data_IF_374829493842
#
_entry.id   IF_374829493842
#
_cell.length_a   1.000
_cell.length_b   1.000
_cell.length_c   1.000
_cell.angle_alpha   90.00
_cell.angle_beta   90.00
_cell.angle_gamma   90.00
#
_symmetry.space_group_name_H-M   'P 1'
#
loop_
_entity.id
_entity.type
_entity.pdbx_description
1 polymer ?
#
# COMPACT_ATOMS: atom_id res chain seq x y z
N UNK A 1 -10.57 5.01 0.57
CA UNK A 1 -10.52 4.70 -0.87
C UNK A 1 -10.71 5.74 -1.96
N UNK A 2 -12.47 5.77 -1.98
CA UNK A 2 -12.34 6.69 -2.61
C UNK A 2 -11.55 7.80 -2.95
N UNK A 3 -11.03 8.73 -2.23
CA UNK A 3 -10.25 9.55 -2.42
C UNK A 3 -9.12 9.35 -3.50
N UNK A 4 -8.54 8.08 -2.95
CA UNK A 4 -7.35 6.67 -3.18
C UNK A 4 -7.53 6.91 -4.88
N UNK A 5 -8.72 6.62 -5.27
CA UNK A 5 -9.17 6.05 -6.56
C UNK A 5 -9.20 7.49 -7.59
N UNK A 6 -9.71 8.48 -6.91
CA UNK A 6 -9.71 9.79 -7.85
C UNK A 6 -8.15 10.36 -7.79
N UNK A 7 -7.52 10.14 -6.51
CA UNK A 7 -6.33 11.07 -6.70
C UNK A 7 -5.26 9.75 -7.63
N UNK A 8 -5.59 8.03 -7.87
CA UNK A 8 -5.03 7.48 -8.67
C UNK A 8 -5.67 7.68 -10.11
N UNK A 9 -6.71 8.06 -10.67
CA UNK A 9 -7.12 8.12 -11.73
C UNK A 9 -6.08 9.50 -12.28
N UNK A 10 -6.25 10.56 -11.63
CA UNK A 10 -5.81 11.87 -12.16
C UNK A 10 -4.31 11.47 -12.60
N UNK A 11 -3.71 11.08 -11.45
CA UNK A 11 -2.18 10.25 -11.36
C UNK A 11 -1.99 9.30 -12.86
N UNK A 12 -3.06 8.78 -13.01
CA UNK A 12 -2.65 7.45 -14.32
C UNK A 12 -2.79 8.23 -15.36
N UNK A 13 -4.00 9.20 -15.69
CA UNK A 13 -4.48 10.04 -16.99
C UNK A 13 -3.21 10.81 -17.56
N UNK A 14 -2.43 11.39 -16.42
CA UNK A 14 -1.23 12.14 -16.83
C UNK A 14 0.11 11.69 -16.82
N UNK A 15 0.33 10.14 -16.51
CA UNK A 15 1.14 9.25 -16.09
C UNK A 15 2.02 8.95 -17.64
N UNK A 16 3.29 8.90 -17.75
CA UNK A 16 4.07 8.47 -18.79
C UNK A 16 4.02 7.54 -19.66
N UNK A 17 3.83 7.24 -20.43
CA UNK A 17 3.64 5.62 -21.71
C UNK A 17 4.26 4.61 -20.66
N UNK A 18 5.58 4.67 -20.29
CA UNK A 18 6.20 3.51 -19.58
C UNK A 18 5.74 3.20 -18.17
N UNK A 19 5.46 4.37 -17.45
CA UNK A 19 4.17 3.91 -16.35
C UNK A 19 2.84 2.97 -17.12
N UNK A 20 2.09 3.28 -17.60
CA UNK A 20 0.91 2.90 -18.39
C UNK A 20 1.09 1.46 -19.18
N UNK A 21 2.41 1.97 -19.74
CA UNK A 21 3.20 -0.10 -20.10
C UNK A 21 3.41 -1.24 -18.60
N UNK A 22 3.73 -0.34 -17.81
CA UNK A 22 4.15 -1.40 -16.74
C UNK A 22 2.62 -1.39 -15.86
N UNK A 23 1.61 -1.11 -16.01
CA UNK A 23 0.23 -1.37 -15.91
C UNK A 23 -0.11 -2.57 -16.47
N UNK A 24 -0.14 -2.28 -18.11
CA UNK A 24 -0.53 -3.71 -18.61
C UNK A 24 0.31 -4.48 -18.67
N UNK A 25 1.84 -4.26 -18.37
CA UNK A 25 1.92 -5.79 -17.87
C UNK A 25 1.99 -6.51 -16.45
N UNK A 26 1.40 -5.69 -15.69
CA UNK A 26 0.92 -6.45 -14.16
C UNK A 26 -0.39 -6.59 -14.56
N UNK A 27 -1.03 -6.34 -15.19
CA UNK A 27 -2.35 -6.70 -15.75
C UNK A 27 -2.52 -8.22 -15.94
N UNK A 28 -1.77 -8.03 -17.11
CA UNK A 28 -1.48 -9.08 -18.20
C UNK A 28 -0.55 -10.27 -17.22
N UNK A 29 0.13 -9.95 -16.24
CA UNK A 29 1.17 -11.48 -15.52
C UNK A 29 0.23 -11.76 -14.36
N UNK A 30 -0.90 -10.60 -13.93
CA UNK A 30 -1.49 -11.41 -12.90
C UNK A 30 -2.86 -12.01 -13.23
N UNK A 31 -3.73 -11.36 -14.89
CA UNK A 31 -4.81 -12.17 -14.94
C UNK A 31 -4.31 -13.27 -15.74
N UNK A 32 -4.00 -14.60 -15.17
CA UNK A 32 -3.53 -15.89 -15.63
C UNK A 32 -5.23 -16.37 -16.55
N UNK A 33 -5.83 -16.38 -16.18
CA UNK A 33 -6.73 -16.92 -16.72
C UNK A 33 -7.26 -16.23 -17.85
N UNK A 34 -7.13 -14.92 -18.04
CA UNK A 34 -7.65 -13.93 -19.04
C UNK A 34 -9.17 -13.86 -19.15
N UNK A 35 -9.88 -14.03 -18.02
CA UNK A 35 -11.35 -13.31 -17.56
C UNK A 35 -11.54 -12.12 -17.87
N UNK A 36 -10.59 -10.88 -17.98
CA UNK A 36 -10.79 -9.71 -17.45
C UNK A 36 -10.59 -9.39 -16.36
N UNK A 37 -10.35 -9.79 -15.86
CA UNK A 37 -11.03 -9.71 -14.08
C UNK A 37 -9.79 -10.66 -13.40
N UNK A 38 -8.36 -9.80 -12.72
CA UNK A 38 -8.14 -10.11 -11.44
C UNK A 38 -8.83 -11.42 -10.28
N UNK A 39 -8.59 -12.30 -10.15
CA UNK A 39 -9.43 -13.21 -8.49
C UNK A 39 -8.47 -12.82 -7.79
N UNK A 40 -9.09 -13.06 -6.71
CA UNK A 40 -8.14 -13.36 -5.05
C UNK A 40 -7.29 -14.12 -5.40
N UNK A 41 -7.05 -15.65 -6.00
CA UNK A 41 -6.05 -16.17 -5.86
C UNK A 41 -4.80 -15.88 -6.94
N UNK A 42 -5.47 -15.42 -8.33
CA UNK A 42 -4.12 -14.98 -8.68
C UNK A 42 -3.63 -13.89 -7.97
N UNK A 43 -4.34 -12.81 -7.14
CA UNK A 43 -3.73 -12.00 -6.39
C UNK A 43 -3.01 -12.14 -5.54
N UNK A 44 -3.35 -13.07 -4.73
CA UNK A 44 -2.32 -13.93 -4.24
C UNK A 44 -0.94 -14.65 -4.15
N UNK A 45 -0.98 -15.05 -5.48
CA UNK A 45 -0.04 -15.72 -5.89
C UNK A 45 0.62 -14.61 -6.44
N UNK A 46 0.63 -13.96 -7.67
CA UNK A 46 1.17 -12.43 -8.05
C UNK A 46 1.99 -12.17 -6.41
N UNK A 47 1.50 -11.52 -5.87
CA UNK A 47 1.99 -10.87 -4.69
C UNK A 47 3.11 -12.07 -3.93
N UNK A 48 2.85 -12.87 -3.24
CA UNK A 48 3.88 -13.69 -2.87
C UNK A 48 4.76 -14.11 -4.05
N UNK A 49 4.91 -14.30 -4.80
CA UNK A 49 6.05 -14.26 -6.27
C UNK A 49 6.90 -13.42 -6.24
N UNK A 50 6.68 -11.83 -5.69
CA UNK A 50 7.21 -10.57 -5.75
C UNK A 50 7.94 -10.49 -4.24
N UNK A 51 8.87 -10.74 -4.10
CA UNK A 51 9.69 -10.48 -2.56
C UNK A 51 9.07 -9.22 -1.82
N UNK A 52 8.91 -7.84 -2.36
CA UNK A 52 8.62 -6.66 -1.91
C UNK A 52 7.28 -6.49 -1.96
N UNK A 53 6.34 -7.30 -2.45
CA UNK A 53 5.17 -6.58 -2.37
C UNK A 53 4.55 -8.25 -1.54
N UNK A 54 4.90 -9.28 -0.83
CA UNK A 54 4.56 -10.32 -0.27
C UNK A 54 3.82 -9.90 0.97
N UNK A 55 4.35 -8.39 1.77
CA UNK A 55 3.11 -7.97 2.60
C UNK A 55 1.63 -7.48 2.27
N UNK A 56 1.58 -7.33 1.04
CA UNK A 56 0.30 -7.12 0.23
C UNK A 56 -0.19 -8.70 -0.05
N UNK A 57 -0.20 -9.51 0.37
CA UNK A 57 -0.53 -11.06 -0.18
C UNK A 57 -1.71 -10.98 1.18
N UNK A 58 -2.60 -10.34 1.58
CA UNK A 58 -3.31 -10.36 2.24
C UNK A 58 -4.97 -10.91 1.51
N UNK A 59 -6.45 -11.59 2.21
CA UNK A 59 -7.59 -11.15 1.52
C UNK A 59 -7.86 -10.03 1.80
N UNK A 60 -7.75 -8.99 2.87
CA UNK A 60 -8.62 -8.09 3.28
C UNK A 60 -7.99 -6.92 3.00
N UNK A 61 -6.56 -6.99 2.27
CA UNK A 61 -5.94 -5.91 1.68
C UNK A 61 -6.27 -5.72 -0.19
N UNK A 62 -6.71 -7.28 -0.28
CA UNK A 62 -7.91 -7.37 -2.08
C UNK A 62 -8.94 -6.94 -1.72
N UNK A 63 -9.65 -7.14 -0.61
CA UNK A 63 -11.04 -6.50 -0.41
C UNK A 63 -11.09 -5.29 -0.56
N UNK A 64 -9.78 -4.52 0.01
CA UNK A 64 -9.82 -2.83 0.16
C UNK A 64 -9.63 -2.54 -1.17
N UNK A 65 -8.84 -3.13 -2.23
CA UNK A 65 -9.11 -2.83 -3.28
C UNK A 65 -10.05 -3.03 -4.09
N UNK A 66 -10.54 -3.78 -4.03
CA UNK A 66 -11.38 -4.27 -4.16
C UNK A 66 -13.23 -3.13 -4.40
N UNK A 67 -13.92 -2.58 -5.58
CA UNK A 67 -14.63 -1.49 -5.62
C UNK A 67 -16.12 -2.46 -5.24
N UNK A 68 -16.01 -3.24 -5.91
CA UNK A 68 -17.79 -4.13 -6.10
C UNK A 68 -17.34 -5.56 -5.03
N UNK A 69 -18.06 -5.87 -3.98
CA UNK A 69 -17.92 -6.92 -3.61
C UNK A 69 -18.56 -8.70 -4.05
N UNK A 70 -18.41 -8.07 -5.24
CA UNK A 70 -18.63 -9.55 -5.74
C UNK A 70 -17.87 -9.90 -7.40
N UNK A 71 -17.32 -8.87 -7.30
CA UNK A 71 -16.03 -8.91 -8.25
C UNK A 71 -14.43 -9.26 -7.89
N UNK A 72 -13.78 -9.90 -9.22
CA UNK A 72 -12.33 -9.60 -9.22
C UNK A 72 -11.91 -8.37 -9.34
N UNK A 73 -10.76 -7.67 -9.21
CA UNK A 73 -9.68 -6.75 -9.79
C UNK A 73 -10.29 -6.60 -11.12
N UNK A 74 -10.83 -5.15 -11.56
CA UNK A 74 -10.66 -4.39 -12.87
C UNK A 74 -9.23 -4.02 -13.12
N UNK A 75 -9.25 -3.61 -14.58
CA UNK A 75 -7.87 -2.79 -14.69
C UNK A 75 -7.73 -1.75 -14.25
N UNK A 76 -9.02 -0.74 -13.53
CA UNK A 76 -8.98 -0.09 -13.10
C UNK A 76 -8.50 0.03 -11.58
N UNK A 77 -8.54 -0.78 -10.68
CA UNK A 77 -8.28 -1.79 -9.49
C UNK A 77 -6.73 -2.51 -9.51
N UNK A 78 -6.31 -2.52 -10.58
CA UNK A 78 -4.47 -2.90 -10.57
C UNK A 78 -4.17 -1.52 -11.07
N UNK A 79 -4.50 -0.44 -11.62
CA UNK A 79 -3.94 0.90 -11.40
C UNK A 79 -3.86 1.58 -10.28
N UNK A 80 -4.83 1.20 -9.37
CA UNK A 80 -4.62 1.34 -8.38
C UNK A 80 -3.55 0.66 -7.27
N UNK A 81 -3.28 -0.64 -7.46
CA UNK A 81 -2.52 -1.19 -6.77
C UNK A 81 -1.25 -0.73 -6.92
N UNK A 82 -0.67 -0.97 -8.48
CA UNK A 82 0.54 -0.47 -9.06
C UNK A 82 1.03 1.14 -8.38
N UNK A 83 0.40 1.98 -8.29
CA UNK A 83 0.17 3.28 -7.54
C UNK A 83 0.62 2.83 -6.32
N UNK A 84 -0.26 2.06 -5.84
CA UNK A 84 0.56 1.90 -4.00
C UNK A 84 2.01 1.34 -3.99
N UNK A 85 2.11 0.26 -4.95
CA UNK A 85 2.86 0.10 -5.23
C UNK A 85 4.64 0.58 -5.28
N UNK A 86 4.68 1.78 -6.07
CA UNK A 86 4.91 2.43 -6.61
C UNK A 86 5.68 3.78 -5.66
N UNK A 87 4.41 4.18 -5.22
CA UNK A 87 4.64 5.11 -4.41
C UNK A 87 5.14 4.75 -2.81
N UNK A 88 4.44 3.24 -2.31
CA UNK A 88 5.35 3.53 -1.15
C UNK A 88 3.96 3.10 0.11
N UNK A 89 3.12 3.69 -0.16
CA UNK A 89 1.68 3.97 0.67
C UNK A 89 1.83 2.39 1.69
N UNK A 90 2.10 3.59 2.78
CA UNK A 90 1.95 2.47 4.33
C UNK A 90 1.42 1.81 4.71
N UNK A 91 1.46 1.16 5.35
CA UNK A 91 0.68 0.27 6.43
C UNK A 91 0.76 1.15 8.05
N UNK A 92 -0.35 1.08 8.58
CA UNK A 92 0.02 1.76 10.01
C UNK A 92 0.60 0.92 10.89
N UNK A 93 1.34 1.20 11.45
CA UNK A 93 2.83 0.61 12.44
C UNK A 93 1.87 0.55 13.83
N UNK A 94 1.06 1.82 13.92
CA UNK A 94 0.00 1.27 15.58
C UNK A 94 -0.70 0.01 15.34
N UNK A 95 -1.49 -0.23 16.58
CA UNK A 95 -2.44 -1.38 16.82
C UNK A 95 -3.21 -1.88 15.84
N UNK A 96 -4.11 -0.85 14.89
CA UNK A 96 -4.81 -1.34 13.34
C UNK A 96 -4.00 -1.99 12.78
N UNK A 97 -2.67 -2.08 12.09
CA UNK A 97 -2.08 -2.51 11.56
C UNK A 97 -2.79 -2.68 9.34
N UNK A 98 -3.65 -1.39 9.38
CA UNK A 98 -4.30 -1.46 8.56
C UNK A 98 -3.79 -0.90 7.66
N UNK A 99 -3.93 -1.19 6.33
CA UNK A 99 -3.23 0.08 4.98
C UNK A 99 -3.94 1.34 5.20
N UNK A 100 -3.09 2.20 5.16
CA UNK A 100 -3.31 3.44 5.50
C UNK A 100 -3.95 4.73 3.70
N UNK A 101 -4.93 5.06 3.53
CA UNK A 101 -5.63 5.50 2.14
C UNK A 101 -5.24 6.91 2.31
N UNK A 102 -5.30 7.64 3.11
CA UNK A 102 -5.56 8.87 3.05
C UNK A 102 -3.93 9.51 3.87
N UNK A 103 -4.59 10.75 3.96
CA UNK A 103 -3.17 11.29 4.97
C UNK A 103 -2.44 10.21 6.05
N UNK A 104 -1.27 10.56 6.46
CA UNK A 104 -0.46 9.81 7.61
C UNK A 104 0.42 10.33 8.38
N UNK A 105 0.87 10.19 10.05
CA UNK A 105 2.02 10.58 9.86
C UNK A 105 2.91 9.72 10.26
N UNK A 106 4.11 10.32 9.72
CA UNK A 106 5.23 9.54 9.90
C UNK A 106 6.28 10.02 10.20
N UNK A 107 7.32 9.37 10.87
CA UNK A 107 8.55 10.03 11.38
C UNK A 107 10.19 9.90 10.44
N UNK A 108 9.88 11.55 10.50
CA UNK A 108 11.02 12.08 9.54
C UNK A 108 12.68 11.35 9.46
N UNK A 109 12.69 11.29 11.06
CA UNK A 109 14.20 10.55 11.51
C UNK A 109 14.40 9.54 11.08
N UNK A 110 12.86 8.33 11.27
CA UNK A 110 12.88 7.11 10.52
C UNK A 110 12.61 7.25 9.16
N UNK A 111 12.11 8.03 8.17
CA UNK A 111 12.35 8.18 6.75
C UNK A 111 13.58 8.48 6.29
N UNK A 112 14.22 9.65 7.07
CA UNK A 112 15.02 9.98 6.89
C UNK A 112 16.67 8.71 6.83
N UNK A 113 16.35 7.30 7.12
CA UNK A 113 17.28 6.74 7.16
C UNK A 113 17.86 6.43 9.04
N UNK A 114 18.05 7.90 9.48
CA UNK A 114 18.64 7.91 10.83
C UNK A 114 18.62 6.92 11.42
N UNK A 115 19.08 6.26 12.37
CA UNK A 115 19.00 5.70 13.82
C UNK A 115 18.89 6.71 14.85
N UNK A 116 17.32 6.83 15.50
CA UNK A 116 17.32 7.42 16.60
C UNK A 116 16.71 7.22 17.73
N UNK A 117 17.27 6.70 18.94
CA UNK A 117 16.91 6.25 20.28
C UNK A 117 16.83 4.40 19.89
N UNK A 118 15.22 3.83 20.40
CA UNK A 118 14.88 2.62 20.73
C UNK A 118 14.42 2.22 19.29
N UNK A 119 14.33 2.92 18.64
CA UNK A 119 12.98 2.99 17.05
C UNK A 119 13.37 2.05 16.33
N UNK A 120 13.74 0.46 16.64
CA UNK A 120 14.03 -0.61 15.84
C UNK A 120 12.54 -0.96 14.75
N UNK A 121 11.82 0.07 13.65
CA UNK A 121 11.34 0.02 12.78
C UNK A 121 11.49 -0.82 11.73
N UNK A 122 10.85 -2.17 11.43
CA UNK A 122 11.07 -2.69 9.92
C UNK A 122 11.28 -1.63 8.85
N UNK A 123 12.24 -1.77 8.26
CA UNK A 123 11.99 -0.88 6.43
C UNK A 123 12.60 0.41 6.66
N UNK A 124 12.95 0.98 8.03
CA UNK A 124 13.69 2.21 8.25
C UNK A 124 11.92 3.27 7.68
N UNK A 125 11.00 3.19 8.47
CA UNK A 125 10.15 4.34 8.48
C UNK A 125 8.85 3.72 9.69
N UNK A 126 8.23 4.77 10.09
CA UNK A 126 7.34 4.93 10.90
C UNK A 126 6.02 5.69 10.77
N UNK A 127 4.93 5.28 10.07
CA UNK A 127 4.10 5.45 9.43
C UNK A 127 2.67 5.20 10.55
N UNK A 128 1.39 6.25 11.22
CA UNK A 128 0.51 5.92 11.74
C UNK A 128 -0.61 7.11 11.05
N UNK A 129 -1.92 5.96 11.09
CA UNK A 129 -2.75 6.64 10.65
C UNK A 129 -3.51 7.71 11.71
N UNK A 130 -4.29 8.94 11.14
CA UNK A 130 -4.53 9.68 12.08
C UNK A 130 -5.48 9.36 13.51
N UNK A 131 -6.85 8.10 13.37
CA UNK A 131 -6.69 7.31 14.60
C UNK A 131 -5.67 6.83 15.14
N UNK A 132 -4.91 5.79 15.15
CA UNK A 132 -3.53 5.51 15.51
C UNK A 132 -3.02 6.68 16.51
N UNK A 133 -2.84 7.70 15.78
CA UNK A 133 -1.90 8.94 15.86
C UNK A 133 -2.66 9.93 17.51
N UNK A 134 -3.72 10.05 17.04
CA UNK A 134 -4.55 10.20 18.23
C UNK A 134 -5.14 9.56 19.37
N UNK A 135 -4.72 8.52 19.15
CA UNK A 135 -5.14 7.29 20.57
C UNK A 135 -3.23 7.18 21.31
N UNK A 136 -2.68 7.90 20.74
CA UNK A 136 -0.45 8.34 21.31
C UNK A 136 -0.26 7.50 20.61
N UNK A 137 -0.59 6.92 19.17
CA UNK A 137 0.84 6.44 19.06
C UNK A 137 1.62 6.81 18.32
N UNK A 138 2.99 7.20 18.99
CA UNK A 138 3.99 8.07 18.16
C UNK A 138 5.06 6.99 17.90
N UNK A 139 6.24 7.45 17.61
CA UNK A 139 7.59 6.58 17.04
C UNK A 139 8.11 6.25 18.40
N UNK A 140 8.38 5.34 19.14
CA UNK A 140 9.21 5.11 20.31
C UNK A 140 10.08 6.24 20.61
N UNK A 141 10.29 7.58 20.70
CA UNK A 141 11.42 7.75 21.36
C UNK A 141 12.50 7.53 22.21
N UNK A 142 13.44 7.44 22.05
CA UNK A 142 14.53 7.20 23.41
C UNK A 142 13.49 8.26 24.64
N UNK A 143 12.46 7.80 25.52
CA UNK A 143 12.25 8.31 26.97
C UNK A 143 13.37 8.91 27.55
N UNK A 144 13.96 9.91 27.15
CA UNK A 144 15.43 10.55 28.49
C UNK A 144 14.39 10.15 29.35
N UNK A 145 15.22 9.53 30.50
CA UNK A 145 14.82 9.24 32.14
C UNK A 145 15.30 10.35 32.15
N UNK A 146 14.68 11.38 32.58
CA UNK A 146 14.90 12.28 34.08
C UNK A 146 15.21 12.03 34.63
#
# INVERSE_FOLDING_TARGET
MEELRQTVLAYYKDAPQHIKRSVDECFVEMNVDGNDRVSRQEFLAYMKMHEDCKHLSTCSFFNELRKEEKGGLDFMEVVILVYIIYSGKPFCDGHCRSFIKGMYFTCVKCFDGHEHGRCRVPNNTFNVCTACYVDGKICPWPQIVS
#
